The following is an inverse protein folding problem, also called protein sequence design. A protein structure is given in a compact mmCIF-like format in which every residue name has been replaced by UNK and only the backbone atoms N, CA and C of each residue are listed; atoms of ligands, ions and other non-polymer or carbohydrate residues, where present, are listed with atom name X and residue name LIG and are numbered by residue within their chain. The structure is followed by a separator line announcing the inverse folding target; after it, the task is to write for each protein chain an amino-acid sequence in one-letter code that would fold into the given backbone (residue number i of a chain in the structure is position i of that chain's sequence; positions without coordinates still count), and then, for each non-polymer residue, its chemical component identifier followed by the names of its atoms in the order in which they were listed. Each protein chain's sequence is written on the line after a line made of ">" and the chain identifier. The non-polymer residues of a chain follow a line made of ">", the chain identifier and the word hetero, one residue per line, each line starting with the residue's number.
data_IF_736122341460
#
_entry.id   IF_736122341460
#
_cell.length_a   1.000
_cell.length_b   1.000
_cell.length_c   1.000
_cell.angle_alpha   90.00
_cell.angle_beta   90.00
_cell.angle_gamma   90.00
#
_symmetry.space_group_name_H-M   'P 1'
#
loop_
_entity.id
_entity.type
_entity.pdbx_description
1 polymer ?
#
# COMPACT_ATOMS: atom_id res chain seq x y z
N UNK A 1 -9.34 -17.65 1.31
CA UNK A 1 -10.57 -16.07 1.39
C UNK A 1 -9.74 -15.21 0.54
N UNK A 2 -11.01 -14.42 -0.79
CA UNK A 2 -10.76 -13.93 -1.88
C UNK A 2 -10.90 -12.27 -1.22
N UNK A 3 -9.89 -11.62 -0.92
CA UNK A 3 -9.91 -10.25 -0.63
C UNK A 3 -11.03 -9.34 -1.49
N UNK A 4 -12.19 -8.08 -1.46
CA UNK A 4 -12.93 -7.86 -2.05
C UNK A 4 -11.48 -6.82 -3.00
N UNK A 5 -11.27 -7.08 -4.10
CA UNK A 5 -10.76 -7.28 -5.01
C UNK A 5 -9.58 -5.88 -5.31
N UNK A 6 -10.04 -4.89 -5.44
CA UNK A 6 -10.05 -3.67 -5.91
C UNK A 6 -9.37 -2.64 -4.75
N UNK A 7 -10.20 -2.68 -3.51
CA UNK A 7 -9.45 -2.06 -2.60
C UNK A 7 -8.01 -2.62 -2.22
N UNK A 8 -7.67 -3.76 -1.25
CA UNK A 8 -6.68 -4.27 -0.96
C UNK A 8 -5.73 -4.29 -2.31
N UNK A 9 -5.70 -4.31 -3.42
CA UNK A 9 -5.03 -4.13 -4.54
C UNK A 9 -4.87 -2.69 -4.75
N UNK A 10 -5.37 -1.43 -4.75
CA UNK A 10 -5.00 -0.16 -4.30
C UNK A 10 -4.45 0.23 -3.42
N UNK A 11 -4.09 -0.15 -1.91
CA UNK A 11 -3.42 -0.11 -1.09
C UNK A 11 -2.05 -0.70 -1.40
N UNK A 12 -2.00 -2.25 -2.24
CA UNK A 12 -0.37 -2.13 -2.54
C UNK A 12 0.15 -1.60 -3.48
N UNK A 13 -0.63 -0.90 -4.48
CA UNK A 13 -0.06 -0.16 -5.44
C UNK A 13 0.50 1.32 -5.09
N UNK A 14 -0.53 1.98 -3.67
CA UNK A 14 -0.23 3.04 -3.41
C UNK A 14 0.99 2.73 -2.94
N UNK A 15 1.19 2.36 -1.75
CA UNK A 15 2.77 1.45 -0.74
C UNK A 15 3.52 1.48 -1.55
N UNK A 16 3.56 0.44 -3.18
CA UNK A 16 4.49 0.05 -4.05
C UNK A 16 5.01 1.65 -4.84
N UNK A 17 4.38 2.53 -5.02
CA UNK A 17 4.25 3.62 -5.55
C UNK A 17 5.75 4.50 -4.55
N UNK A 18 4.88 4.96 -3.29
CA UNK A 18 5.30 5.64 -2.05
C UNK A 18 7.33 5.14 -1.81
N UNK A 19 7.28 3.67 -1.87
CA UNK A 19 8.73 2.77 -1.69
C UNK A 19 9.37 3.19 -3.12
N UNK A 20 8.71 3.57 -4.48
CA UNK A 20 9.65 3.61 -5.35
C UNK A 20 9.93 5.10 -5.99
N UNK A 21 9.39 5.89 -5.07
CA UNK A 21 9.55 7.14 -5.56
C UNK A 21 9.90 8.19 -4.18
N UNK A 22 9.74 7.61 -3.15
CA UNK A 22 10.34 7.70 -2.05
C UNK A 22 9.56 8.64 -1.35
N UNK A 23 8.28 9.73 -1.83
CA UNK A 23 7.81 10.53 -1.26
C UNK A 23 7.45 10.86 -0.02
N UNK A 24 7.40 11.63 0.67
CA UNK A 24 6.99 12.19 2.09
C UNK A 24 5.81 11.46 1.90
N UNK A 25 5.81 10.59 3.69
CA UNK A 25 4.61 10.08 4.18
C UNK A 25 4.19 10.79 5.82
N UNK A 26 2.95 11.57 5.45
CA UNK A 26 2.60 11.95 7.04
C UNK A 26 2.00 10.72 7.98
N UNK A 27 1.75 11.37 8.92
CA UNK A 27 1.20 10.46 10.25
C UNK A 27 -0.33 10.26 9.64
N UNK A 28 -0.91 11.20 9.21
CA UNK A 28 -2.11 11.05 8.76
C UNK A 28 -2.40 10.18 7.28
N UNK A 29 -2.12 10.06 6.62
CA UNK A 29 -1.68 9.07 5.67
C UNK A 29 -1.22 7.73 5.75
N UNK A 30 -0.35 7.65 6.88
CA UNK A 30 -0.10 6.68 7.08
C UNK A 30 -1.17 5.19 8.07
N UNK A 31 -1.77 6.19 9.06
CA UNK A 31 -2.90 5.51 9.66
C UNK A 31 -3.90 5.80 8.73
N UNK A 32 -4.50 6.10 7.87
CA UNK A 32 -5.55 6.08 6.46
C UNK A 32 -5.28 4.85 5.87
N UNK A 33 -3.82 4.75 5.41
CA UNK A 33 -3.08 3.31 4.79
C UNK A 33 -3.38 2.44 5.64
N UNK A 34 -3.03 2.39 7.15
CA UNK A 34 -2.90 1.08 7.90
C UNK A 34 -4.79 0.63 8.16
N UNK A 35 -5.97 1.73 8.21
CA UNK A 35 -6.87 1.26 8.66
C UNK A 35 -7.79 0.95 7.44
N UNK A 36 -7.20 1.24 6.17
CA UNK A 36 -7.66 0.26 4.86
C UNK A 36 -6.63 -0.64 4.45
N UNK A 37 -5.82 -1.04 5.40
CA UNK A 37 -5.38 -2.16 4.86
C UNK A 37 -5.91 -3.30 6.29
N UNK A 38 -6.11 -2.92 6.81
CA UNK A 38 -6.73 -4.33 8.14
C UNK A 38 -8.06 -5.33 7.77
N UNK A 39 -8.71 -5.02 6.47
CA UNK A 39 -9.48 -6.45 6.27
C UNK A 39 -8.38 -6.78 4.98
N UNK A 40 -7.06 -6.73 4.46
CA UNK A 40 -6.39 -7.40 3.44
C UNK A 40 -6.01 -8.56 3.81
N UNK A 41 -5.23 -9.39 3.03
CA UNK A 41 -4.12 -10.37 3.28
C UNK A 41 -3.11 -9.80 2.97
N UNK A 42 -1.98 -10.40 4.34
CA UNK A 42 -0.81 -9.42 3.85
C UNK A 42 -0.08 -10.23 2.41
N UNK A 43 0.75 -9.61 2.57
CA UNK A 43 1.34 -9.64 1.11
C UNK A 43 2.54 -8.97 0.86
N UNK A 44 3.44 -10.28 0.41
CA UNK A 44 4.94 -9.49 -0.18
C UNK A 44 4.59 -8.27 -1.83
N UNK A 45 4.86 -7.40 -1.84
CA UNK A 45 4.97 -6.66 -2.64
C UNK A 45 6.86 -6.40 -3.21
N UNK A 46 6.55 -6.64 -4.66
CA UNK A 46 7.66 -6.08 -5.65
C UNK A 46 7.84 -5.26 -6.15
N UNK A 47 8.78 -4.05 -5.70
CA UNK A 47 9.28 -2.36 -6.49
C UNK A 47 10.65 -2.32 -7.10
N UNK A 48 10.80 -2.20 -8.39
CA UNK A 48 12.06 -1.41 -8.06
C UNK A 48 12.16 -0.36 -7.89
N UNK A 49 13.04 0.47 -7.36
CA UNK A 49 13.03 1.94 -7.09
C UNK A 49 13.79 2.38 -8.29
N UNK A 50 12.89 3.74 -8.47
CA UNK A 50 13.09 4.71 -9.73
C UNK A 50 14.45 5.61 -9.12
N UNK A 51 15.34 5.49 -10.14
CA UNK A 51 16.72 6.14 -10.32
C UNK A 51 16.61 7.59 -10.71
#
# INVERSE_FOLDING_TARGET
>A
MRTPTVHCRYVGERVTAKHRWAPAVDQAEREALLRYAAGCQNAVLAFDRAS
#
